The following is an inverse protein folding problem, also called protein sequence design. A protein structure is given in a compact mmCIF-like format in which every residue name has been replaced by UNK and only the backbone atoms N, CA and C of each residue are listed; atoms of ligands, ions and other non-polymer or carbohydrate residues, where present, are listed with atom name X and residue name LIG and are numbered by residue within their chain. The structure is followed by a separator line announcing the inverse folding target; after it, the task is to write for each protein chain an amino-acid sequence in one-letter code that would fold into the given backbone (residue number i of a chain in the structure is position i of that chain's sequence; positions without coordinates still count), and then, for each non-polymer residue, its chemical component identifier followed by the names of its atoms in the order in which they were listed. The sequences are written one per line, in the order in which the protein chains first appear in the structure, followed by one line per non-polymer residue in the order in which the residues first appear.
data_IF_883491991151
#
_entry.id   IF_883491991151
#
_cell.length_a   1.000
_cell.length_b   1.000
_cell.length_c   1.000
_cell.angle_alpha   90.00
_cell.angle_beta   90.00
_cell.angle_gamma   90.00
#
_symmetry.space_group_name_H-M   'P 1'
#
loop_
_entity.id
_entity.type
_entity.pdbx_description
1 polymer ?
#
# COMPACT_ATOMS: atom_id res chain seq x y z
N UNK A 1 -11.01 -2.61 -6.19
CA UNK A 1 -11.07 -4.12 -5.27
C UNK A 1 -9.83 -4.01 -4.33
N UNK A 2 -8.76 -3.92 -4.81
CA UNK A 2 -7.42 -3.71 -3.68
C UNK A 2 -7.65 -2.86 -2.47
N UNK A 3 -8.42 -1.82 -2.12
CA UNK A 3 -8.77 -1.63 -0.82
C UNK A 3 -9.59 -2.58 0.19
N UNK A 4 -10.46 -3.42 -0.41
CA UNK A 4 -11.01 -4.04 0.27
C UNK A 4 -10.17 -5.26 0.71
N UNK A 5 -10.02 -6.01 -0.18
CA UNK A 5 -8.24 -6.98 -0.32
C UNK A 5 -7.47 -6.43 1.55
N UNK A 6 -6.96 -5.06 1.20
CA UNK A 6 -6.28 -4.33 2.32
C UNK A 6 -6.64 -4.53 3.54
N UNK A 7 -8.11 -4.30 3.56
CA UNK A 7 -8.86 -4.05 5.07
C UNK A 7 -9.02 -5.28 5.51
N UNK A 8 -8.71 -6.21 4.73
CA UNK A 8 -9.29 -7.98 5.62
C UNK A 8 -8.09 -8.50 5.65
N UNK A 9 -7.08 -8.15 5.15
CA UNK A 9 -5.61 -8.70 5.44
C UNK A 9 -4.85 -7.64 4.46
N UNK A 10 -3.18 -7.71 5.11
CA UNK A 10 -2.37 -7.17 3.77
C UNK A 10 -1.95 -7.91 2.86
N UNK A 11 -1.68 -7.30 1.60
CA UNK A 11 -1.35 -7.73 0.63
C UNK A 11 0.05 -8.74 1.20
N UNK A 12 0.08 -9.84 0.38
CA UNK A 12 1.39 -10.51 0.72
C UNK A 12 2.77 -9.83 0.26
N UNK A 13 4.00 -9.71 1.00
CA UNK A 13 5.00 -9.42 0.74
C UNK A 13 5.88 -9.37 -1.06
N UNK A 14 5.32 -10.47 -1.71
CA UNK A 14 5.61 -10.36 -3.28
C UNK A 14 4.83 -9.84 -3.98
N UNK A 15 3.18 -9.47 -3.64
CA UNK A 15 2.58 -8.66 -4.14
C UNK A 15 2.70 -7.23 -4.25
N UNK A 16 3.14 -6.95 -2.90
CA UNK A 16 3.80 -5.63 -2.71
C UNK A 16 4.80 -5.24 -3.56
N UNK A 17 5.67 -6.51 -3.54
CA UNK A 17 6.87 -5.63 -4.90
C UNK A 17 6.94 -5.84 -6.49
N UNK A 18 5.20 -6.68 -6.89
CA UNK A 18 5.13 -6.55 -7.95
C UNK A 18 4.85 -5.13 -8.12
N UNK A 19 3.65 -4.74 -7.52
CA UNK A 19 3.35 -3.68 -7.85
C UNK A 19 3.75 -2.01 -7.58
N UNK A 20 4.93 -2.40 -6.83
CA UNK A 20 5.99 -1.34 -6.57
C UNK A 20 7.06 -1.30 -7.91
N UNK A 21 7.21 -2.77 -8.69
CA UNK A 21 7.87 -2.93 -9.40
C UNK A 21 7.27 -2.14 -10.81
N UNK A 22 6.12 -2.73 -10.93
CA UNK A 22 5.04 -1.85 -12.30
C UNK A 22 5.11 -0.59 -12.13
N UNK A 23 4.69 0.16 -10.97
CA UNK A 23 4.50 1.60 -10.88
C UNK A 23 6.39 1.97 -11.32
N UNK A 24 7.29 1.43 -10.39
CA UNK A 24 8.74 1.63 -11.06
C UNK A 24 8.81 1.87 -12.69
N UNK A 25 8.55 1.14 -13.28
CA UNK A 25 8.54 0.79 -14.96
C UNK A 25 8.02 1.93 -15.38
N UNK A 26 6.64 2.09 -14.92
CA UNK A 26 6.04 2.92 -15.20
C UNK A 26 6.57 4.34 -15.74
N UNK A 27 7.55 5.01 -13.95
CA UNK A 27 8.03 5.64 -14.07
C UNK A 27 9.51 6.22 -14.68
N UNK A 28 10.02 4.72 -14.80
CA UNK A 28 11.81 5.01 -14.54
C UNK A 28 12.13 4.23 -16.51
N UNK A 29 11.24 3.39 -16.90
CA UNK A 29 11.49 2.77 -18.32
C UNK A 29 11.07 3.19 -19.03
N UNK A 30 9.79 4.11 -18.91
CA UNK A 30 9.50 4.52 -20.12
C UNK A 30 8.62 3.68 -21.24
N UNK A 31 8.90 3.56 -22.53
CA UNK A 31 9.37 2.52 -23.51
C UNK A 31 9.74 1.45 -23.85
N UNK A 32 11.13 1.22 -22.72
CA UNK A 32 12.10 0.04 -22.35
C UNK A 32 11.18 -0.93 -21.39
N UNK A 33 11.80 -1.69 -21.87
CA UNK A 33 11.43 -3.02 -20.71
C UNK A 33 12.41 -3.10 -19.34
N UNK A 34 13.25 -2.32 -19.56
CA UNK A 34 14.36 -1.97 -18.15
C UNK A 34 14.47 -1.29 -17.45
N UNK A 35 14.03 -1.34 -16.40
CA UNK A 35 14.29 -0.25 -15.35
C UNK A 35 15.96 0.31 -14.72
N UNK A 36 16.80 -0.76 -14.57
CA UNK A 36 18.05 -0.91 -14.41
C UNK A 36 18.99 0.53 -14.72
N UNK A 37 19.68 1.06 -13.71
CA UNK A 37 20.18 1.90 -13.96
C UNK A 37 19.63 3.52 -14.12
N UNK A 38 18.34 3.17 -14.26
CA UNK A 38 17.05 4.43 -14.51
C UNK A 38 16.75 5.32 -13.43
N UNK A 39 16.75 4.06 -12.33
CA UNK A 39 15.60 4.88 -10.89
C UNK A 39 16.38 6.26 -10.52
N UNK A 40 16.04 7.44 -10.36
CA UNK A 40 16.37 8.70 -10.26
C UNK A 40 16.33 9.09 -8.89
N UNK A 41 15.71 8.17 -8.65
CA UNK A 41 14.95 7.99 -6.96
C UNK A 41 14.53 7.33 -6.34
N UNK A 42 14.78 6.94 -4.82
CA UNK A 42 14.26 6.27 -4.18
C UNK A 42 12.94 6.26 -4.15
N UNK A 43 12.32 4.54 -3.96
CA UNK A 43 10.96 4.18 -3.92
C UNK A 43 10.16 4.95 -2.59
N UNK A 44 10.95 5.19 -1.66
CA UNK A 44 10.42 5.75 -0.63
C UNK A 44 10.34 6.87 -0.32
N UNK A 45 11.16 7.84 -1.10
CA UNK A 45 11.15 9.25 -1.18
C UNK A 45 9.83 9.51 -1.94
N UNK A 46 9.80 8.82 -2.80
CA UNK A 46 8.73 9.06 -4.14
C UNK A 46 7.35 8.54 -3.59
N UNK A 47 7.30 7.94 -2.59
CA UNK A 47 6.00 7.51 -1.42
C UNK A 47 5.31 8.89 -0.76
N UNK A 48 6.39 9.76 -0.53
CA UNK A 48 6.52 10.89 0.43
C UNK A 48 5.38 11.90 -0.24
N UNK A 49 4.32 12.42 0.58
CA UNK A 49 3.89 13.91 0.12
C UNK A 49 4.37 14.40 -0.22
N UNK A 50 3.44 15.23 -1.39
CA UNK A 50 4.17 16.42 -2.36
C UNK A 50 4.65 17.19 -1.70
N UNK A 51 4.32 17.56 -0.26
CA UNK A 51 5.13 18.80 0.37
C UNK A 51 6.10 18.65 0.78
N UNK A 52 6.27 17.31 1.45
CA UNK A 52 7.60 16.65 1.82
C UNK A 52 9.10 16.39 0.50
N UNK A 53 8.36 16.68 -0.96
CA UNK A 53 9.55 17.07 -1.77
C UNK A 53 9.20 15.56 -2.42
N UNK A 54 7.93 14.50 -2.15
CA UNK A 54 7.59 13.70 -3.03
C UNK A 54 7.26 13.52 -4.40
N UNK A 55 6.60 12.50 -4.70
CA UNK A 55 4.98 12.27 -6.09
C UNK A 55 4.02 12.25 -5.38
N UNK A 56 3.71 11.98 -3.87
CA UNK A 56 2.35 11.26 -3.33
C UNK A 56 2.02 10.19 -3.67
N UNK A 57 2.84 9.18 -4.26
CA UNK A 57 2.48 7.47 -4.49
C UNK A 57 2.12 7.04 -3.27
N UNK A 58 1.22 6.50 -3.34
CA UNK A 58 0.68 5.81 -2.26
C UNK A 58 1.54 4.49 -1.78
N UNK A 59 2.28 4.73 -0.27
CA UNK A 59 2.86 2.93 -0.14
C UNK A 59 2.11 2.11 0.50
N UNK A 60 1.74 1.23 -0.13
CA UNK A 60 0.84 0.11 -0.06
C UNK A 60 0.87 -0.37 1.44
N UNK A 61 2.60 -0.72 1.89
CA UNK A 61 2.37 -1.18 3.06
C UNK A 61 1.76 0.00 4.13
N UNK A 62 1.99 1.12 4.02
CA UNK A 62 1.14 1.86 5.16
C UNK A 62 -0.22 2.11 4.96
N UNK A 63 -0.75 2.19 3.79
CA UNK A 63 -1.53 2.00 3.12
C UNK A 63 -3.15 0.89 3.81
N UNK A 64 -2.21 -0.06 3.83
CA UNK A 64 -2.52 -1.72 4.89
C UNK A 64 -2.40 -1.49 6.26
N UNK A 65 -1.57 -0.75 6.96
CA UNK A 65 -1.56 -0.62 8.39
C UNK A 65 -2.84 0.07 8.84
N UNK A 66 -2.73 1.28 7.89
CA UNK A 66 -3.73 2.69 7.97
C UNK A 66 -5.31 1.79 8.02
N UNK A 67 -5.66 1.78 7.16
CA UNK A 67 -6.78 0.32 6.52
C UNK A 67 -6.83 0.01 8.07
N UNK A 68 -6.08 -1.41 8.42
CA UNK A 68 -6.18 -2.19 9.15
C UNK A 68 -6.57 -1.61 11.00
N UNK A 69 -5.96 -0.52 10.70
CA UNK A 69 -6.21 -0.26 12.05
C UNK A 69 -7.03 1.00 11.93
N UNK A 70 -7.69 1.81 11.10
CA UNK A 70 -9.67 2.00 11.19
C UNK A 70 -10.15 1.04 10.82
N UNK A 71 -9.42 -0.12 10.98
CA UNK A 71 -11.17 -1.08 10.72
C UNK A 71 -11.04 -1.91 12.44
N UNK A 72 -10.02 -1.65 12.86
CA UNK A 72 -9.91 -2.23 14.83
C UNK A 72 -10.43 -1.01 15.14
N UNK A 73 -10.09 0.31 15.06
CA UNK A 73 -11.19 1.37 15.51
C UNK A 73 -12.42 1.18 15.37
N UNK A 74 -12.99 1.17 14.23
CA UNK A 74 -14.33 0.66 13.96
C UNK A 74 -15.17 -0.62 14.41
N UNK A 75 -14.01 -1.45 14.52
CA UNK A 75 -14.80 -2.85 15.28
C UNK A 75 -14.90 -2.27 16.64
N UNK A 76 -14.44 -1.36 17.57
CA UNK A 76 -14.31 -0.78 18.91
C UNK A 76 -15.95 0.22 18.95
N UNK A 77 -16.30 0.91 18.05
CA UNK A 77 -16.83 2.18 18.15
C UNK A 77 -18.50 1.77 17.42
N UNK A 78 -18.43 0.98 16.58
CA UNK A 78 -19.88 0.78 16.21
C UNK A 78 -20.04 -0.83 15.87
N UNK A 79 -20.33 -1.48 16.60
CA UNK A 79 -21.21 -3.07 16.67
C UNK A 79 -21.86 -3.92 15.91
N UNK A 80 -22.45 -2.54 15.24
CA UNK A 80 -23.47 -2.67 13.97
C UNK A 80 -23.25 -3.49 12.64
N UNK A 81 -22.01 -3.37 12.45
CA UNK A 81 -21.52 -3.81 11.11
C UNK A 81 -21.43 -5.47 10.85
N UNK A 82 -21.80 -5.72 10.13
CA UNK A 82 -21.42 -7.40 9.87
C UNK A 82 -20.09 -8.17 9.95
N UNK A 83 -19.21 -7.09 9.95
CA UNK A 83 -17.71 -7.41 9.96
C UNK A 83 -17.04 -7.02 11.28
N UNK A 84 -18.14 -6.91 12.53
CA UNK A 84 -17.65 -6.94 13.71
C UNK A 84 -17.18 -8.01 14.45
N UNK A 85 -17.43 -8.86 14.23
CA UNK A 85 -17.15 -10.38 14.56
C UNK A 85 -16.28 -11.14 13.76
N UNK A 86 -15.99 -11.05 12.80
CA UNK A 86 -14.88 -10.88 11.61
C UNK A 86 -13.40 -10.67 12.34
N UNK A 87 -12.44 -11.58 12.80
CA UNK A 87 -10.86 -11.96 13.26
C UNK A 87 -10.14 -10.93 12.15
N UNK A 88 -8.62 -10.13 12.13
CA UNK A 88 -7.96 -9.31 11.34
C UNK A 88 -6.88 -10.22 11.99
N UNK A 89 -6.30 -11.44 10.81
CA UNK A 89 -4.90 -11.67 11.31
C UNK A 89 -4.07 -10.53 10.81
N UNK A 90 -3.48 -10.37 12.01
CA UNK A 90 -2.35 -9.17 12.52
C UNK A 90 -1.39 -9.40 12.83
N UNK A 91 -0.25 -10.03 11.54
CA UNK A 91 0.85 -9.97 11.26
C UNK A 91 1.80 -9.12 11.93
N UNK A 92 1.90 -9.09 13.23
CA UNK A 92 3.14 -8.23 14.05
C UNK A 92 4.23 -8.32 14.24
#
# INVERSE_FOLDING_TARGET
MTIYSMMVDNLPPWARKEIDAICRKFLWAGGDTSVRGKCMVAWDTICRPTELGGLGITDLRLTGYALQTHRLWLQKTDDSRAWSELSISTEL
#
